data_IF_707956691973
#
_entry.id   IF_707956691973
#
_cell.length_a   1.000
_cell.length_b   1.000
_cell.length_c   1.000
_cell.angle_alpha   90.00
_cell.angle_beta   90.00
_cell.angle_gamma   90.00
#
_symmetry.space_group_name_H-M   'P 1'
#
loop_
_entity.id
_entity.type
_entity.pdbx_description
1 polymer ?
#
# COMPACT_ATOMS: atom_id res chain seq x y z
N UNK A 1 -29.64 16.17 13.73
CA UNK A 1 -28.59 16.28 14.29
C UNK A 1 -27.13 15.87 13.53
N UNK A 2 -27.58 14.41 13.61
CA UNK A 2 -26.69 13.44 12.69
C UNK A 2 -26.28 13.56 11.12
N UNK A 3 -27.18 14.05 10.13
CA UNK A 3 -27.04 14.71 9.06
C UNK A 3 -26.28 15.90 8.81
N UNK A 4 -26.24 16.75 9.89
CA UNK A 4 -24.94 17.88 9.45
C UNK A 4 -23.63 17.68 9.61
N UNK A 5 -23.18 16.51 10.59
CA UNK A 5 -22.11 16.13 11.21
C UNK A 5 -21.49 14.97 9.97
N UNK A 6 -22.32 13.98 9.43
CA UNK A 6 -22.30 13.53 8.10
C UNK A 6 -21.66 14.39 7.06
N UNK A 7 -22.84 15.81 6.66
CA UNK A 7 -21.71 16.47 5.69
C UNK A 7 -20.95 16.88 6.18
N UNK A 8 -20.22 17.45 7.30
CA UNK A 8 -19.37 18.54 7.57
C UNK A 8 -17.91 17.25 7.48
N UNK A 9 -18.03 16.36 8.26
CA UNK A 9 -17.00 14.92 7.61
C UNK A 9 -16.78 14.65 6.22
N UNK A 10 -18.07 14.71 5.68
CA UNK A 10 -17.79 13.81 4.02
C UNK A 10 -16.68 15.68 3.29
N UNK A 11 -17.35 16.79 3.52
CA UNK A 11 -16.90 18.10 3.05
C UNK A 11 -15.39 18.43 3.90
N UNK A 12 -15.41 17.94 4.73
CA UNK A 12 -13.57 17.81 5.53
C UNK A 12 -12.64 16.89 4.81
N UNK A 13 -13.48 15.55 4.69
CA UNK A 13 -12.87 14.53 3.66
C UNK A 13 -12.31 14.78 2.71
N UNK A 14 -13.28 15.46 1.87
CA UNK A 14 -12.84 15.81 0.51
C UNK A 14 -12.16 16.87 0.44
N UNK A 15 -12.26 17.93 1.20
CA UNK A 15 -11.47 18.88 1.55
C UNK A 15 -10.01 18.91 1.50
N UNK A 16 -9.80 17.89 2.15
CA UNK A 16 -8.50 17.35 2.88
C UNK A 16 -7.46 16.78 1.55
N UNK A 17 -8.65 15.57 0.72
CA UNK A 17 -7.96 14.89 -0.53
C UNK A 17 -7.58 16.23 -1.53
N UNK A 18 -8.66 17.46 -1.50
CA UNK A 18 -8.56 18.15 -2.70
C UNK A 18 -7.42 19.21 -2.62
N UNK A 19 -7.01 19.12 -0.73
CA UNK A 19 -5.88 20.59 -0.55
C UNK A 19 -5.00 19.42 -1.00
N UNK A 20 -4.35 17.87 -0.80
CA UNK A 20 -3.29 17.34 -0.90
C UNK A 20 -2.77 17.63 -2.13
N UNK A 21 -3.91 17.10 -3.45
CA UNK A 21 -4.02 17.04 -4.70
C UNK A 21 -3.20 18.57 -5.44
N UNK A 22 -3.97 19.21 -4.95
CA UNK A 22 -3.66 20.85 -5.61
C UNK A 22 -2.27 21.17 -4.38
N UNK A 23 -1.91 20.95 -2.98
CA UNK A 23 -0.72 21.79 -2.50
C UNK A 23 0.29 20.91 -2.43
N UNK A 24 -0.04 19.49 -2.72
CA UNK A 24 1.22 18.56 -2.36
C UNK A 24 1.74 18.21 -3.94
N UNK A 25 0.81 18.00 -4.62
CA UNK A 25 1.20 17.76 -5.91
C UNK A 25 2.61 18.38 -6.46
N UNK A 26 2.35 19.54 -6.89
CA UNK A 26 3.26 21.29 -7.20
C UNK A 26 4.81 21.16 -6.17
N UNK A 27 4.82 20.58 -4.81
CA UNK A 27 5.75 20.70 -4.03
C UNK A 27 6.42 19.38 -4.06
N UNK A 28 5.95 18.29 -4.65
CA UNK A 28 6.31 16.95 -4.74
C UNK A 28 7.25 17.20 -6.20
N UNK A 29 6.58 17.60 -7.58
CA UNK A 29 7.70 17.57 -8.59
C UNK A 29 8.66 18.48 -8.23
N UNK A 30 8.70 19.38 -7.10
CA UNK A 30 9.93 20.04 -7.31
C UNK A 30 11.26 19.25 -6.11
N UNK A 31 10.64 17.56 -6.00
CA UNK A 31 11.63 17.11 -5.18
C UNK A 31 11.81 15.64 -6.02
N UNK A 32 12.41 15.28 -6.99
CA UNK A 32 11.83 14.51 -7.68
C UNK A 32 12.69 12.97 -6.90
N UNK A 33 12.83 12.93 -5.77
CA UNK A 33 13.29 11.59 -4.82
C UNK A 33 11.62 11.49 -4.37
N UNK A 34 11.45 12.85 -3.41
CA UNK A 34 10.05 12.95 -2.46
C UNK A 34 8.80 12.09 -3.48
N UNK A 35 8.81 12.50 -5.05
CA UNK A 35 7.60 11.94 -5.84
C UNK A 35 7.97 10.37 -6.19
N UNK A 36 8.91 9.85 -6.15
CA UNK A 36 9.44 8.92 -6.46
C UNK A 36 8.92 8.05 -5.14
N UNK A 37 9.73 8.30 -3.95
CA UNK A 37 9.00 7.75 -2.50
C UNK A 37 7.64 7.60 -2.57
N UNK A 38 6.87 8.74 -2.51
CA UNK A 38 5.45 8.57 -2.52
C UNK A 38 4.69 7.86 -3.47
N UNK A 39 4.96 7.50 -4.67
CA UNK A 39 4.60 6.45 -5.73
C UNK A 39 4.91 5.27 -5.45
N UNK A 40 6.02 4.66 -4.53
CA UNK A 40 6.26 3.29 -3.79
C UNK A 40 5.61 3.14 -2.04
N UNK A 41 5.06 4.64 -1.69
CA UNK A 41 3.87 4.23 -0.39
C UNK A 41 3.20 3.24 -0.85
N UNK A 42 1.68 2.98 -1.71
CA UNK A 42 0.90 2.55 -1.85
C UNK A 42 1.35 0.54 -1.99
N UNK A 43 2.91 -0.04 -2.90
CA UNK A 43 3.38 -0.93 -2.86
C UNK A 43 4.02 -1.50 -2.13
N UNK A 44 4.27 -0.59 -1.18
CA UNK A 44 5.13 -0.61 -0.04
C UNK A 44 4.44 -0.85 1.45
N UNK A 45 2.85 -0.74 1.85
CA UNK A 45 1.73 -0.79 2.26
C UNK A 45 1.08 -2.10 2.18
N UNK A 46 0.92 -2.49 1.17
CA UNK A 46 0.34 -3.54 0.11
C UNK A 46 0.57 -5.22 0.78
N UNK A 47 2.67 -4.67 0.62
CA UNK A 47 3.81 -5.63 0.57
C UNK A 47 4.23 -6.31 2.23
N UNK A 48 3.50 -4.76 3.12
CA UNK A 48 3.51 -5.39 4.62
C UNK A 48 2.45 -5.66 4.88
N UNK A 49 1.42 -5.67 4.53
CA UNK A 49 0.29 -6.33 4.99
C UNK A 49 0.43 -7.34 4.58
N UNK A 50 0.43 -8.19 3.01
CA UNK A 50 0.63 -9.62 2.55
C UNK A 50 1.81 -10.17 3.62
N UNK A 51 3.19 -9.72 4.09
CA UNK A 51 3.79 -9.88 4.85
C UNK A 51 3.33 -10.14 6.22
N UNK A 52 2.09 -9.37 7.17
CA UNK A 52 1.81 -9.97 7.82
C UNK A 52 0.82 -10.78 7.90
N UNK A 53 -0.05 -10.81 7.13
CA UNK A 53 -0.98 -12.02 6.60
C UNK A 53 -0.20 -13.74 6.47
N UNK A 54 0.56 -13.19 6.19
CA UNK A 54 1.59 -14.54 5.71
C UNK A 54 2.23 -15.32 6.75
N UNK A 55 2.99 -13.95 7.35
CA UNK A 55 3.73 -14.31 8.97
C UNK A 55 3.26 -14.14 10.33
N UNK A 56 2.37 -13.42 10.39
CA UNK A 56 1.74 -13.21 11.71
C UNK A 56 0.38 -14.01 11.36
N UNK A 57 0.05 -15.33 13.17
CA UNK A 57 -1.10 -15.76 12.87
C UNK A 57 -1.42 -15.75 14.50
N UNK A 58 -1.80 -14.52 14.90
CA UNK A 58 -2.50 -14.00 16.05
C UNK A 58 -1.09 -13.41 17.19
N UNK A 59 -0.55 -14.24 18.17
CA UNK A 59 0.90 -13.37 18.79
C UNK A 59 1.86 -14.48 18.31
N UNK A 60 1.46 -15.63 17.31
CA UNK A 60 2.47 -16.44 17.12
C UNK A 60 3.04 -16.45 15.52
N UNK A 61 4.58 -16.10 15.60
CA UNK A 61 5.55 -16.65 14.23
C UNK A 61 5.07 -17.79 14.32
N UNK A 62 3.98 -17.98 13.00
CA UNK A 62 4.21 -19.27 12.30
C UNK A 62 4.99 -19.31 11.25
N UNK A 63 6.12 -20.18 11.19
CA UNK A 63 6.73 -20.38 9.56
C UNK A 63 6.04 -21.33 8.84
N UNK A 64 4.85 -21.35 8.07
CA UNK A 64 4.16 -22.60 7.78
C UNK A 64 4.83 -21.94 6.18
N UNK A 65 3.80 -23.39 5.83
CA UNK A 65 4.14 -23.61 4.29
C UNK A 65 3.89 -22.33 3.14
N UNK A 66 3.51 -21.61 3.47
CA UNK A 66 2.77 -20.20 3.07
C UNK A 66 3.80 -19.47 2.83
N UNK A 67 4.87 -19.55 3.72
CA UNK A 67 5.97 -18.68 3.19
C UNK A 67 7.16 -19.31 2.47
N UNK A 68 7.76 -20.68 2.26
CA UNK A 68 7.89 -21.41 1.14
C UNK A 68 7.41 -20.67 -0.06
N UNK A 69 6.01 -20.52 0.01
CA UNK A 69 5.21 -20.51 -1.43
C UNK A 69 5.60 -18.84 -1.78
N UNK A 70 5.39 -18.00 -0.70
CA UNK A 70 5.98 -16.71 -0.83
C UNK A 70 7.43 -16.10 -1.11
N UNK A 71 8.38 -17.01 -0.73
CA UNK A 71 9.93 -17.12 -1.18
C UNK A 71 10.10 -17.36 -2.41
N UNK A 72 8.85 -18.46 -2.78
CA UNK A 72 9.36 -19.18 -4.29
C UNK A 72 8.68 -18.20 -5.68
N UNK A 73 7.38 -17.32 -5.13
CA UNK A 73 6.57 -16.37 -5.96
C UNK A 73 7.34 -15.81 -6.03
N UNK A 74 8.04 -14.73 -4.73
CA UNK A 74 9.43 -13.73 -5.27
C UNK A 74 10.46 -13.53 -6.32
N UNK A 75 10.96 -15.07 -5.83
CA UNK A 75 11.90 -15.65 -6.88
C UNK A 75 11.88 -15.44 -7.99
N UNK A 76 10.32 -16.05 -8.38
CA UNK A 76 9.55 -16.41 -10.06
C UNK A 76 9.66 -14.63 -10.77
N UNK A 77 8.97 -13.93 -9.58
CA UNK A 77 8.78 -12.63 -9.96
C UNK A 77 9.46 -11.57 -10.25
N UNK A 78 10.71 -11.92 -9.41
CA UNK A 78 12.18 -10.93 -9.75
C UNK A 78 13.31 -11.59 -10.89
N UNK A 79 12.74 -12.79 -11.12
CA UNK A 79 13.21 -13.41 -12.56
C UNK A 79 12.14 -12.87 -13.83
N UNK A 80 11.13 -11.96 -13.68
CA UNK A 80 9.86 -11.55 -14.65
C UNK A 80 9.60 -13.00 -15.39
N UNK A 81 9.43 -14.58 -14.40
CA UNK A 81 8.61 -15.09 -15.06
C UNK A 81 6.98 -14.80 -15.58
N UNK A 82 6.81 -14.99 -16.56
CA UNK A 82 5.26 -15.18 -17.12
C UNK A 82 3.87 -15.35 -15.80
N UNK A 83 3.17 -14.73 -15.72
CA UNK A 83 1.85 -14.67 -14.65
C UNK A 83 1.48 -16.04 -14.45
N UNK A 84 1.26 -16.81 -15.53
CA UNK A 84 0.97 -18.16 -15.62
C UNK A 84 1.74 -19.12 -14.66
N UNK A 85 2.67 -18.94 -14.93
CA UNK A 85 4.30 -19.72 -13.66
C UNK A 85 4.02 -18.82 -12.25
N UNK A 86 3.57 -18.22 -11.70
CA UNK A 86 3.49 -17.31 -10.67
C UNK A 86 2.32 -18.16 -9.72
N UNK A 87 1.37 -18.14 -10.22
CA UNK A 87 -0.05 -18.55 -9.54
C UNK A 87 -0.68 -19.72 -9.66
#
# INVERSE_FOLDING_TARGET
MTTLAIVLLMLGAWGQRLAGMFLIGPVLEKRPLLATATNLIPAAVISAVVVQLTLARGTSLVIDERMAGMVVAGILVWRKAPFVVVV
#
